data_IF_576150419008
#
_entry.id   IF_576150419008
#
_cell.length_a   1.000
_cell.length_b   1.000
_cell.length_c   1.000
_cell.angle_alpha   90.00
_cell.angle_beta   90.00
_cell.angle_gamma   90.00
#
_symmetry.space_group_name_H-M   'P 1'
#
loop_
_entity.id
_entity.type
_entity.pdbx_description
1 polymer ?
#
# COMPACT_ATOMS: atom_id res chain seq x y z
N UNK A 1 -23.08 -8.74 -25.13
CA UNK A 1 -22.17 -9.33 -26.31
C UNK A 1 -21.58 -7.54 -26.75
N UNK A 2 -19.80 -8.25 -25.95
CA UNK A 2 -18.91 -7.12 -26.29
C UNK A 2 -18.76 -7.25 -27.55
N UNK A 3 -19.06 -6.03 -28.45
CA UNK A 3 -18.55 -5.68 -29.50
C UNK A 3 -17.16 -5.55 -30.13
N UNK A 4 -16.37 -6.90 -30.22
CA UNK A 4 -15.21 -6.10 -30.94
C UNK A 4 -15.11 -5.58 -32.21
N UNK A 5 -14.89 -4.29 -31.96
CA UNK A 5 -14.67 -3.73 -33.32
C UNK A 5 -13.51 -4.29 -33.81
N UNK A 6 -13.86 -4.48 -35.06
CA UNK A 6 -12.67 -5.17 -36.11
C UNK A 6 -11.32 -4.08 -36.42
N UNK A 7 -10.56 -4.06 -35.80
CA UNK A 7 -9.44 -2.97 -36.05
C UNK A 7 -8.83 -3.49 -37.39
N UNK A 8 -8.80 -2.01 -38.42
CA UNK A 8 -8.16 -2.24 -39.70
C UNK A 8 -7.10 -3.72 -39.67
N UNK A 9 -7.38 -4.58 -40.45
CA UNK A 9 -6.48 -5.50 -40.81
C UNK A 9 -5.39 -5.51 -41.42
N UNK A 10 -4.92 -4.48 -41.86
CA UNK A 10 -3.82 -3.93 -42.75
C UNK A 10 -2.31 -3.68 -42.35
N UNK A 11 -2.63 -3.53 -40.90
CA UNK A 11 -1.37 -2.90 -39.99
C UNK A 11 -1.19 -4.00 -38.92
N UNK A 12 -2.03 -5.30 -38.73
CA UNK A 12 -2.15 -5.66 -38.17
C UNK A 12 -1.08 -7.03 -37.72
N UNK A 13 0.18 -6.75 -36.93
CA UNK A 13 1.28 -7.69 -36.99
C UNK A 13 0.86 -9.12 -36.45
N UNK A 14 1.76 -10.12 -36.68
CA UNK A 14 1.08 -11.20 -36.77
C UNK A 14 1.38 -12.20 -35.12
N UNK A 15 1.37 -11.22 -33.99
CA UNK A 15 1.24 -11.64 -33.01
C UNK A 15 0.13 -11.39 -32.17
N UNK A 16 -0.08 -11.99 -31.46
CA UNK A 16 -0.78 -11.39 -29.91
C UNK A 16 -0.11 -11.06 -28.54
N UNK A 17 -0.69 -10.23 -28.01
CA UNK A 17 -0.63 -9.62 -27.07
C UNK A 17 -1.46 -10.24 -25.72
N UNK A 18 -0.56 -10.38 -24.88
CA UNK A 18 -0.57 -11.30 -23.53
C UNK A 18 -0.48 -9.90 -21.87
N UNK A 19 -1.24 -9.00 -21.94
CA UNK A 19 -0.60 -8.45 -20.46
C UNK A 19 -1.17 -9.49 -19.06
N UNK A 20 -0.25 -9.47 -18.24
CA UNK A 20 -0.39 -10.32 -17.18
C UNK A 20 -0.14 -9.60 -16.15
N UNK A 21 -1.13 -9.19 -15.32
CA UNK A 21 -1.16 -8.25 -13.90
C UNK A 21 -0.74 -8.79 -12.72
N UNK A 22 -0.32 -8.12 -11.76
CA UNK A 22 0.18 -8.54 -10.56
C UNK A 22 1.05 -9.97 -10.27
N UNK A 23 2.68 -10.23 -11.91
CA UNK A 23 3.24 -11.49 -11.91
C UNK A 23 3.57 -11.69 -10.58
N UNK A 24 4.18 -11.22 -9.73
CA UNK A 24 5.11 -10.80 -8.44
C UNK A 24 4.23 -11.62 -7.17
N UNK A 25 2.56 -11.85 -7.97
CA UNK A 25 2.37 -12.78 -6.76
C UNK A 25 2.22 -14.44 -7.30
N UNK A 26 2.19 -14.83 -8.21
CA UNK A 26 2.83 -15.82 -8.82
C UNK A 26 3.64 -16.76 -8.20
N UNK A 27 3.03 -18.02 -7.54
CA UNK A 27 3.85 -19.02 -7.54
C UNK A 27 5.44 -19.04 -8.02
N UNK A 28 6.01 -19.78 -7.67
CA UNK A 28 7.17 -20.04 -8.21
C UNK A 28 7.34 -20.94 -9.17
N UNK A 29 6.45 -22.06 -8.96
CA UNK A 29 6.00 -23.04 -10.21
C UNK A 29 5.28 -22.63 -11.06
N UNK A 30 4.38 -21.50 -11.25
CA UNK A 30 3.95 -20.74 -12.38
C UNK A 30 4.31 -20.09 -12.58
N UNK A 31 5.58 -19.36 -12.19
CA UNK A 31 6.18 -18.69 -12.95
C UNK A 31 7.67 -19.31 -13.53
N UNK A 32 7.67 -20.44 -13.58
CA UNK A 32 8.65 -21.48 -14.14
C UNK A 32 7.76 -22.11 -15.46
N UNK A 33 6.25 -22.04 -15.25
CA UNK A 33 5.41 -23.17 -16.05
C UNK A 33 5.04 -21.65 -16.91
N UNK A 34 4.63 -20.39 -16.86
CA UNK A 34 4.33 -19.24 -17.30
C UNK A 34 5.92 -18.47 -18.36
N UNK A 35 7.27 -19.10 -17.78
CA UNK A 35 8.58 -19.50 -18.42
C UNK A 35 8.65 -20.33 -19.83
N UNK A 36 7.98 -21.72 -19.72
CA UNK A 36 7.95 -22.44 -20.54
C UNK A 36 6.70 -22.19 -21.65
N UNK A 37 6.21 -21.21 -21.58
CA UNK A 37 4.65 -20.98 -22.07
C UNK A 37 5.40 -19.47 -23.26
N UNK A 38 5.96 -19.14 -22.61
CA UNK A 38 6.76 -17.91 -23.13
C UNK A 38 7.56 -18.43 -24.55
N UNK A 39 8.74 -19.41 -23.90
CA UNK A 39 9.08 -19.56 -24.98
C UNK A 39 8.81 -20.43 -26.25
N UNK A 40 7.75 -21.29 -25.94
CA UNK A 40 6.88 -22.12 -26.55
C UNK A 40 6.45 -21.54 -27.92
N UNK A 41 5.61 -20.17 -26.99
CA UNK A 41 4.56 -19.64 -28.51
C UNK A 41 5.43 -18.54 -28.74
N UNK A 42 6.47 -17.65 -28.44
CA UNK A 42 7.30 -16.77 -28.97
C UNK A 42 6.88 -15.83 -30.00
N UNK A 43 6.76 -17.21 -31.31
CA UNK A 43 7.09 -16.56 -32.84
C UNK A 43 5.26 -15.84 -32.26
N UNK A 44 4.14 -16.18 -31.66
CA UNK A 44 2.86 -16.09 -31.93
C UNK A 44 2.23 -15.35 -31.22
N UNK A 45 2.88 -15.35 -29.48
CA UNK A 45 2.40 -14.20 -28.54
C UNK A 45 3.83 -13.64 -27.67
N UNK A 46 3.48 -12.31 -27.34
CA UNK A 46 4.27 -11.27 -27.21
C UNK A 46 3.30 -11.18 -25.60
N UNK A 47 4.10 -11.10 -24.63
CA UNK A 47 3.76 -11.13 -22.80
C UNK A 47 4.07 -10.13 -22.49
N UNK A 48 3.92 -9.12 -21.45
CA UNK A 48 3.53 -7.84 -20.51
C UNK A 48 3.27 -8.62 -19.55
N UNK A 49 4.16 -8.19 -18.77
CA UNK A 49 4.16 -8.77 -17.22
C UNK A 49 4.50 -7.19 -16.39
N UNK A 50 3.35 -6.91 -15.74
CA UNK A 50 3.17 -6.00 -14.75
C UNK A 50 3.47 -6.82 -13.46
N UNK A 51 4.44 -6.26 -12.90
CA UNK A 51 4.97 -6.53 -11.57
C UNK A 51 5.30 -5.34 -10.67
N UNK A 52 4.97 -5.14 -9.12
CA UNK A 52 5.31 -4.24 -8.48
C UNK A 52 6.70 -4.28 -8.08
N UNK A 53 7.34 -5.69 -7.69
CA UNK A 53 8.47 -6.03 -7.05
C UNK A 53 8.94 -6.84 -8.38
N UNK A 54 10.67 -6.36 -8.66
CA UNK A 54 11.10 -7.21 -9.14
C UNK A 54 11.98 -8.60 -8.76
N UNK A 55 11.95 -8.53 -7.70
CA UNK A 55 12.79 -8.92 -6.64
C UNK A 55 12.21 -10.26 -6.01
N UNK A 56 10.89 -10.63 -6.63
CA UNK A 56 9.50 -11.75 -6.72
C UNK A 56 9.82 -12.38 -7.88
N UNK A 57 10.25 -11.99 -8.78
CA UNK A 57 9.89 -12.52 -10.38
C UNK A 57 11.73 -13.64 -10.37
N UNK A 58 10.94 -14.90 -10.78
CA UNK A 58 12.30 -15.30 -11.28
C UNK A 58 13.50 -15.11 -12.40
N UNK A 59 14.96 -15.03 -11.86
CA UNK A 59 15.94 -14.85 -12.47
C UNK A 59 15.60 -15.16 -14.34
N UNK A 60 15.00 -16.46 -14.12
CA UNK A 60 15.16 -17.06 -15.80
C UNK A 60 13.82 -16.05 -16.38
N UNK A 61 12.80 -16.01 -16.11
CA UNK A 61 11.98 -14.72 -16.59
C UNK A 61 12.29 -13.48 -16.90
N UNK A 62 12.80 -13.10 -15.85
CA UNK A 62 13.57 -11.32 -16.05
C UNK A 62 14.49 -11.45 -17.23
N UNK A 63 16.00 -12.26 -17.39
CA UNK A 63 16.45 -12.74 -18.37
C UNK A 63 15.83 -12.51 -19.57
N UNK A 64 14.71 -12.40 -20.29
CA UNK A 64 13.71 -13.17 -21.56
C UNK A 64 12.92 -11.58 -21.78
N UNK A 65 12.82 -10.95 -20.94
CA UNK A 65 11.99 -9.72 -20.93
C UNK A 65 13.18 -8.28 -20.50
N UNK A 66 12.36 -7.21 -21.76
CA UNK A 66 12.67 -6.03 -21.20
C UNK A 66 12.36 -5.42 -20.28
N UNK A 67 13.19 -5.15 -19.17
CA UNK A 67 12.96 -4.55 -17.83
C UNK A 67 12.43 -3.33 -17.82
N UNK A 68 11.25 -2.70 -17.75
CA UNK A 68 11.26 -1.54 -17.75
C UNK A 68 10.40 -0.51 -16.50
N UNK A 69 11.39 0.26 -16.13
CA UNK A 69 11.39 0.60 -14.38
C UNK A 69 10.16 2.12 -14.58
N UNK A 70 8.82 1.97 -14.18
CA UNK A 70 7.83 3.32 -13.92
C UNK A 70 8.18 3.54 -12.68
N UNK A 71 8.95 4.18 -12.96
CA UNK A 71 9.18 5.40 -10.93
C UNK A 71 7.55 6.28 -10.72
N UNK A 72 7.10 5.97 -9.66
CA UNK A 72 6.42 6.76 -9.39
C UNK A 72 6.30 8.24 -9.41
N UNK A 73 5.17 9.03 -9.75
CA UNK A 73 5.68 10.61 -10.22
C UNK A 73 5.93 11.51 -8.91
N UNK A 74 6.58 12.58 -9.06
CA UNK A 74 7.03 13.56 -7.96
C UNK A 74 5.75 13.96 -7.65
N UNK A 75 5.91 15.23 -6.68
CA UNK A 75 4.81 15.53 -5.72
C UNK A 75 3.87 16.26 -6.48
N UNK A 76 5.14 17.08 -7.35
CA UNK A 76 4.83 18.30 -8.23
C UNK A 76 4.57 17.89 -9.62
N UNK A 77 4.49 16.78 -10.45
CA UNK A 77 4.23 16.48 -11.20
C UNK A 77 2.56 15.52 -10.79
N UNK A 78 2.59 14.97 -9.48
CA UNK A 78 0.98 14.80 -9.27
C UNK A 78 0.02 16.43 -9.64
N UNK A 79 0.68 17.28 -8.64
CA UNK A 79 0.10 18.74 -8.81
C UNK A 79 -0.17 19.07 -10.01
N UNK A 80 0.81 18.93 -10.88
CA UNK A 80 0.35 19.71 -12.31
C UNK A 80 -0.89 18.31 -13.49
N UNK A 81 -0.77 17.31 -12.99
CA UNK A 81 -1.76 16.17 -13.61
C UNK A 81 -3.08 17.05 -12.80
N UNK A 82 -3.23 17.00 -11.72
CA UNK A 82 -4.36 16.86 -10.64
C UNK A 82 -5.58 18.88 -11.35
N UNK A 83 -4.12 19.50 -11.41
CA UNK A 83 -4.31 20.76 -11.96
C UNK A 83 -4.83 20.88 -13.36
N UNK A 84 -4.83 19.87 -14.01
CA UNK A 84 -4.67 19.96 -15.68
C UNK A 84 -6.16 18.77 -15.73
N UNK A 85 -6.34 17.72 -14.92
CA UNK A 85 -7.74 17.14 -14.91
C UNK A 85 -8.93 18.46 -14.17
N UNK A 86 -8.56 19.18 -13.41
CA UNK A 86 -9.54 19.92 -12.91
C UNK A 86 -9.36 21.07 -13.95
N UNK A 87 -8.85 21.76 -14.71
CA UNK A 87 -9.39 22.37 -15.82
C UNK A 87 -10.05 21.97 -17.08
N UNK A 88 -9.92 20.74 -17.16
CA UNK A 88 -10.74 19.78 -18.45
C UNK A 88 -12.33 19.51 -17.46
N UNK A 89 -12.48 19.21 -16.03
CA UNK A 89 -13.46 19.05 -15.45
C UNK A 89 -13.92 20.56 -15.28
N UNK A 90 -13.53 21.76 -15.91
CA UNK A 90 -14.18 23.16 -15.49
C UNK A 90 -14.04 23.55 -14.26
N UNK A 91 -13.39 22.78 -13.39
CA UNK A 91 -13.17 23.28 -12.08
C UNK A 91 -12.28 23.70 -11.55
N UNK A 92 -11.99 24.18 -10.43
CA UNK A 92 -10.49 25.41 -10.29
C UNK A 92 -9.94 24.41 -8.44
N UNK A 93 -9.37 24.23 -8.59
CA UNK A 93 -8.36 23.35 -7.66
C UNK A 93 -7.39 24.24 -7.09
N UNK A 94 -7.23 24.98 -5.60
CA UNK A 94 -6.52 25.78 -5.43
C UNK A 94 -5.01 24.96 -5.41
N UNK A 95 -3.63 25.81 -5.30
CA UNK A 95 -2.58 24.90 -5.82
C UNK A 95 -2.37 24.25 -4.71
N UNK A 96 -2.70 25.18 -3.50
CA UNK A 96 -2.44 24.60 -1.94
C UNK A 96 -2.98 23.00 -1.64
N UNK A 97 -4.13 23.40 -2.11
CA UNK A 97 -5.16 21.89 -2.09
C UNK A 97 -4.66 20.30 -2.94
N UNK A 98 -3.73 20.73 -4.00
CA UNK A 98 -2.92 19.80 -5.23
C UNK A 98 -2.44 19.47 -4.30
N UNK A 99 -1.24 20.35 -3.59
CA UNK A 99 -0.08 19.88 -3.44
C UNK A 99 -0.26 19.09 -1.84
N UNK A 100 -1.09 19.52 -1.24
CA UNK A 100 -1.56 18.71 -0.19
C UNK A 100 -1.70 17.37 -0.17
N UNK A 101 -2.99 17.24 -1.39
CA UNK A 101 -3.56 16.24 -1.92
C UNK A 101 -2.59 15.21 -2.77
N UNK A 102 -1.74 15.40 -3.10
CA UNK A 102 -0.02 15.12 -3.38
C UNK A 102 0.59 14.39 -2.38
N UNK A 103 0.88 15.11 -1.16
CA UNK A 103 1.44 14.50 -0.07
C UNK A 103 0.87 13.43 0.59
N UNK A 104 -0.53 13.26 0.75
CA UNK A 104 -1.33 12.56 1.35
C UNK A 104 -1.86 11.07 0.93
N UNK A 105 -1.30 11.52 -0.98
CA UNK A 105 -1.65 10.42 -1.70
C UNK A 105 -0.36 9.01 -1.88
N UNK A 106 1.08 9.63 -1.10
CA UNK A 106 1.99 9.03 -0.92
C UNK A 106 2.54 8.99 -1.98
N UNK A 107 2.83 9.57 -2.80
CA UNK A 107 3.08 9.40 -4.56
C UNK A 107 2.20 8.39 -5.86
N UNK A 108 1.06 8.28 -4.69
CA UNK A 108 -0.09 7.13 -5.78
C UNK A 108 -0.94 8.06 -6.73
N UNK A 109 -0.65 8.28 -8.20
CA UNK A 109 -1.36 9.03 -9.15
C UNK A 109 -2.72 8.85 -8.93
N UNK A 110 -3.51 7.24 -8.87
CA UNK A 110 -4.98 6.69 -8.62
C UNK A 110 -5.27 7.21 -7.22
N UNK A 111 -4.76 7.51 -6.27
CA UNK A 111 -5.36 7.34 -4.95
C UNK A 111 -5.45 9.55 -4.86
N UNK A 112 -4.17 9.79 -5.17
CA UNK A 112 -4.39 11.49 -5.26
C UNK A 112 -5.68 11.96 -5.95
N UNK A 113 -6.13 10.92 -7.23
CA UNK A 113 -7.46 11.47 -8.10
C UNK A 113 -8.76 11.63 -7.55
N UNK A 114 -8.35 10.04 -6.99
CA UNK A 114 -9.58 9.69 -6.02
C UNK A 114 -9.79 10.83 -5.00
N UNK A 115 -8.75 10.92 -4.06
CA UNK A 115 -9.08 12.00 -2.95
C UNK A 115 -9.33 13.77 -3.67
N UNK A 116 -8.80 13.93 -4.55
CA UNK A 116 -9.80 14.98 -5.42
C UNK A 116 -11.13 15.15 -5.48
N UNK A 117 -11.63 14.30 -6.13
CA UNK A 117 -12.79 13.25 -6.37
C UNK A 117 -13.49 13.73 -5.43
N UNK A 118 -13.62 13.50 -3.81
CA UNK A 118 -13.91 13.27 -3.06
C UNK A 118 -13.53 14.64 -1.82
N UNK A 119 -13.04 14.97 -1.99
CA UNK A 119 -12.72 16.63 -1.60
C UNK A 119 -13.62 17.73 -2.48
N UNK A 120 -13.79 17.11 -3.69
CA UNK A 120 -14.77 17.92 -4.63
C UNK A 120 -16.29 17.76 -4.41
N UNK A 121 -16.67 16.40 -3.63
CA UNK A 121 -17.94 16.03 -3.30
C UNK A 121 -18.14 16.54 -1.81
N UNK A 122 -17.30 16.76 -1.34
CA UNK A 122 -17.67 17.44 0.12
C UNK A 122 -17.82 18.53 0.25
N UNK A 123 -16.96 19.33 -0.34
CA UNK A 123 -16.94 20.68 -0.61
C UNK A 123 -16.79 21.85 -2.11
N UNK A 124 -18.01 22.34 -1.87
CA UNK A 124 -17.81 22.91 -3.70
C UNK A 124 -18.32 24.48 -3.36
N UNK A 125 -17.06 25.29 -3.86
CA UNK A 125 -16.07 25.63 -4.51
C UNK A 125 -15.54 25.23 -3.27
N UNK A 126 -14.26 24.08 -4.02
CA UNK A 126 -12.90 23.88 -2.69
C UNK A 126 -12.10 25.01 -2.42
N UNK A 127 -11.48 25.10 -1.19
CA UNK A 127 -10.77 25.68 -0.25
C UNK A 127 -9.37 25.06 0.03
N UNK A 128 -8.39 25.89 -0.29
CA UNK A 128 -7.43 25.36 0.17
C UNK A 128 -6.86 24.78 1.60
N UNK A 129 -7.86 25.22 2.96
CA UNK A 129 -7.57 24.50 4.14
C UNK A 129 -8.67 23.45 4.07
N UNK A 130 -9.15 23.05 3.21
CA UNK A 130 -9.82 21.67 2.83
C UNK A 130 -9.52 20.63 3.97
N UNK A 131 -10.14 19.64 4.92
CA UNK A 131 -9.97 18.71 5.43
C UNK A 131 -9.81 17.84 4.38
N UNK A 132 -8.89 16.89 4.13
CA UNK A 132 -8.80 15.65 2.74
C UNK A 132 -9.11 14.35 3.59
N UNK A 133 -10.55 13.87 3.34
CA UNK A 133 -10.99 12.76 3.78
C UNK A 133 -10.18 11.38 3.50
N UNK A 134 -9.16 10.85 4.45
CA UNK A 134 -8.88 9.08 4.29
C UNK A 134 -9.61 8.62 4.06
N UNK A 135 -9.31 7.48 3.56
CA UNK A 135 -10.67 5.87 3.77
C UNK A 135 -10.55 5.47 4.79
N UNK A 136 -11.67 5.51 5.39
CA UNK A 136 -11.91 4.65 6.59
C UNK A 136 -11.22 3.44 7.28
N UNK A 137 -10.98 2.68 6.36
CA UNK A 137 -9.98 1.38 6.92
C UNK A 137 -8.63 2.45 7.47
N UNK A 138 -7.94 3.15 6.72
CA UNK A 138 -6.72 4.07 7.23
C UNK A 138 -7.09 4.90 8.66
N UNK A 139 -8.06 5.63 8.43
CA UNK A 139 -8.75 6.48 9.95
C UNK A 139 -8.95 5.03 10.93
N UNK A 140 -8.96 4.23 11.12
CA UNK A 140 -9.49 3.04 11.61
C UNK A 140 -8.40 2.27 12.18
N UNK A 141 -6.77 1.87 10.89
CA UNK A 141 -5.89 1.70 11.22
C UNK A 141 -4.90 3.23 12.80
N UNK A 142 -5.26 4.12 12.43
CA UNK A 142 -4.88 5.31 13.21
C UNK A 142 -5.15 5.33 14.48
N UNK A 143 -6.35 5.19 14.40
CA UNK A 143 -7.37 4.97 15.79
C UNK A 143 -7.18 3.38 16.33
N UNK A 144 -6.76 2.38 15.42
CA UNK A 144 -6.59 1.06 16.32
C UNK A 144 -4.75 1.66 17.18
N UNK A 145 -3.98 1.95 16.14
CA UNK A 145 -2.47 2.52 16.42
C UNK A 145 -1.96 3.40 17.99
N UNK A 146 -3.12 4.52 18.19
CA UNK A 146 -3.82 5.36 19.27
C UNK A 146 -4.06 4.44 20.07
N UNK A 147 -5.08 3.47 20.42
CA UNK A 147 -5.00 2.80 21.06
C UNK A 147 -4.42 2.12 21.67
N UNK A 148 -3.68 1.29 21.39
CA UNK A 148 -2.12 0.29 21.56
C UNK A 148 -1.31 1.79 22.22
N UNK A 149 -0.96 2.58 21.58
CA UNK A 149 0.14 3.82 22.75
C UNK A 149 -0.49 3.90 24.34
N UNK A 150 -1.59 4.31 23.97
CA UNK A 150 -2.79 4.63 25.19
C UNK A 150 -2.61 4.15 26.38
N UNK A 151 -2.75 2.29 26.31
CA UNK A 151 -2.94 1.38 27.18
C UNK A 151 -2.53 -0.04 26.46
N UNK A 152 -1.56 -0.22 27.82
CA UNK A 152 -0.57 -1.53 27.50
C UNK A 152 -1.28 -2.61 28.49
N UNK A 153 -2.20 -3.13 28.52
CA UNK A 153 -3.20 -3.93 29.09
C UNK A 153 -3.65 -5.08 28.64
N UNK A 154 -3.56 -6.85 29.14
CA UNK A 154 -4.31 -7.62 28.84
C UNK A 154 -5.87 -7.56 28.06
N UNK A 155 -6.23 -6.03 28.76
CA UNK A 155 -8.05 -6.46 27.98
C UNK A 155 -7.66 -5.13 27.16
N UNK A 156 -7.13 -4.02 26.53
CA UNK A 156 -6.68 -3.31 25.72
C UNK A 156 -5.90 -4.71 24.27
N UNK A 157 -5.44 -5.79 24.69
CA UNK A 157 -4.95 -6.45 23.36
C UNK A 157 -6.27 -7.01 23.00
N UNK A 158 -7.13 -7.85 23.91
CA UNK A 158 -8.37 -8.09 23.32
C UNK A 158 -9.21 -6.90 22.20
N UNK A 159 -9.35 -5.70 22.57
CA UNK A 159 -10.12 -4.68 22.40
C UNK A 159 -9.37 -4.64 20.64
N UNK A 160 -8.09 -4.35 20.73
CA UNK A 160 -7.15 -4.08 19.23
C UNK A 160 -7.22 -5.56 18.69
N UNK A 161 -7.30 -6.58 19.18
CA UNK A 161 -7.79 -7.76 18.11
C UNK A 161 -8.97 -7.99 17.73
N UNK A 162 -9.86 -7.41 18.41
CA UNK A 162 -11.36 -7.29 17.82
C UNK A 162 -11.59 -6.25 16.45
N UNK A 163 -10.65 -5.59 16.89
CA UNK A 163 -10.67 -3.96 15.79
C UNK A 163 -9.26 -5.22 14.48
N UNK A 164 -8.34 -5.57 14.57
CA UNK A 164 -8.02 -6.55 13.65
C UNK A 164 -8.80 -7.02 12.87
N UNK A 165 -9.39 -8.06 13.75
CA UNK A 165 -10.30 -8.91 13.06
C UNK A 165 -11.46 -7.96 11.99
N UNK A 166 -11.95 -7.07 12.46
CA UNK A 166 -12.63 -6.60 11.58
C UNK A 166 -11.87 -5.93 10.40
N UNK A 167 -10.91 -4.80 10.08
CA UNK A 167 -10.09 -4.96 9.21
C UNK A 167 -9.58 -5.98 8.32
N UNK A 168 -9.46 -7.13 8.94
CA UNK A 168 -9.44 -8.62 7.94
C UNK A 168 -10.62 -8.87 7.22
N UNK A 169 -11.80 -8.74 8.22
CA UNK A 169 -12.80 -9.09 7.86
C UNK A 169 -13.57 -8.49 6.16
N UNK A 170 -12.91 -7.25 6.55
CA UNK A 170 -13.19 -6.09 5.05
C UNK A 170 -11.98 -6.42 4.30
N UNK A 171 -11.25 -7.64 4.26
CA UNK A 171 -10.79 -7.88 3.28
C UNK A 171 -9.17 -7.27 2.68
N UNK A 172 -8.79 -6.16 4.03
CA UNK A 172 -7.57 -5.51 3.73
C UNK A 172 -6.56 -6.64 3.32
N UNK A 173 -5.68 -6.11 2.93
CA UNK A 173 -4.56 -7.15 3.24
C UNK A 173 -3.55 -7.39 4.30
N UNK A 174 -3.08 -8.25 5.08
CA UNK A 174 -2.57 -7.93 6.22
C UNK A 174 -1.08 -7.19 6.38
N UNK A 175 -0.65 -7.12 4.72
CA UNK A 175 0.39 -6.40 5.19
C UNK A 175 0.71 -4.93 4.87
N UNK A 176 -0.74 -4.49 4.56
CA UNK A 176 -1.25 -2.90 3.96
C UNK A 176 -1.29 -2.43 5.84
N UNK A 177 -2.11 -3.97 6.58
CA UNK A 177 -2.42 -3.25 7.91
C UNK A 177 -1.11 -3.58 8.68
N UNK A 178 -0.38 -4.17 8.61
CA UNK A 178 1.05 -4.34 9.08
C UNK A 178 1.98 -2.89 9.26
N UNK A 179 2.06 -2.61 7.60
CA UNK A 179 2.73 -0.98 7.33
C UNK A 179 2.14 -0.11 7.47
N UNK A 180 0.56 0.06 7.99
CA UNK A 180 -0.12 1.23 8.23
C UNK A 180 0.04 1.28 10.01
N UNK A 181 -0.19 0.17 10.38
CA UNK A 181 -0.05 0.38 12.02
C UNK A 181 2.10 0.99 12.41
N UNK A 182 3.06 0.28 11.41
CA UNK A 182 4.07 0.31 11.87
C UNK A 182 4.39 1.70 11.85
N UNK A 183 4.06 2.63 10.45
CA UNK A 183 4.06 4.23 10.04
C UNK A 183 3.24 4.99 11.23
N UNK A 184 2.22 4.88 11.70
CA UNK A 184 1.42 5.00 12.84
C UNK A 184 2.02 5.51 14.17
N UNK A 185 2.97 4.07 14.51
CA UNK A 185 3.24 3.87 15.77
C UNK A 185 4.83 4.22 15.97
N UNK A 186 5.67 4.52 14.81
CA UNK A 186 6.90 5.20 14.45
C UNK A 186 7.20 6.50 14.92
N UNK A 187 5.82 7.18 14.50
CA UNK A 187 5.51 8.81 14.68
C UNK A 187 5.68 9.38 15.80
N UNK A 188 5.25 8.08 17.18
CA UNK A 188 4.99 8.53 18.60
C UNK A 188 6.03 8.15 19.33
N UNK A 189 7.19 7.29 18.58
CA UNK A 189 8.18 6.36 19.04
C UNK A 189 9.65 6.92 19.28
N UNK A 190 10.52 6.85 20.05
CA UNK A 190 11.79 7.74 20.60
C UNK A 190 13.02 6.54 19.69
N UNK A 191 14.19 7.12 19.23
CA UNK A 191 15.09 6.94 18.27
C UNK A 191 15.61 5.45 18.58
N UNK A 192 15.72 4.72 19.78
CA UNK A 192 15.93 3.61 20.59
C UNK A 192 14.90 2.74 20.24
N UNK A 193 13.70 3.31 20.43
CA UNK A 193 12.65 2.10 20.10
C UNK A 193 11.96 1.95 18.86
N UNK A 194 12.56 3.43 18.20
CA UNK A 194 11.55 3.23 16.66
C UNK A 194 13.06 1.83 15.75
N UNK A 195 14.11 1.70 16.45
CA UNK A 195 14.94 1.06 15.92
C UNK A 195 14.21 -0.65 16.43
N UNK A 196 14.06 -0.99 17.29
CA UNK A 196 13.48 -2.14 17.93
C UNK A 196 12.24 -2.26 16.82
N UNK A 197 11.16 -1.48 17.31
CA UNK A 197 9.64 -1.45 16.02
C UNK A 197 10.06 -1.95 14.95
N UNK A 198 10.99 -1.31 14.25
CA UNK A 198 11.48 -1.84 12.88
C UNK A 198 11.50 -3.12 12.94
N UNK A 199 12.67 -3.59 13.57
CA UNK A 199 13.36 -4.73 13.72
C UNK A 199 12.27 -6.30 13.93
N UNK A 200 11.25 -5.50 14.69
CA UNK A 200 9.81 -6.42 15.18
C UNK A 200 9.00 -6.93 14.37
N UNK A 201 8.67 -5.26 13.79
CA UNK A 201 7.65 -5.18 12.31
C UNK A 201 8.37 -5.94 11.29
N UNK A 202 9.12 -5.98 11.11
CA UNK A 202 10.28 -6.97 9.99
C UNK A 202 10.31 -8.69 10.32
N UNK A 203 10.64 -8.66 11.59
CA UNK A 203 10.28 -10.33 11.79
C UNK A 203 9.19 -10.94 11.52
N UNK A 204 7.57 -10.08 12.15
CA UNK A 204 6.00 -10.29 12.35
C UNK A 204 5.53 -10.17 10.67
N UNK A 205 5.79 -9.53 10.22
CA UNK A 205 5.88 -9.16 8.35
C UNK A 205 6.12 -10.75 7.86
N UNK A 206 7.19 -10.96 7.66
CA UNK A 206 8.41 -12.02 7.47
C UNK A 206 7.52 -13.53 7.83
N UNK A 207 7.06 -13.32 8.95
CA UNK A 207 6.11 -14.82 9.86
C UNK A 207 4.86 -15.02 8.64
N UNK A 208 4.48 -13.59 8.79
CA UNK A 208 3.04 -13.67 8.25
C UNK A 208 3.07 -14.20 6.84
N UNK A 209 4.01 -13.58 6.15
CA UNK A 209 4.33 -13.60 4.49
C UNK A 209 4.17 -15.31 4.50
N UNK A 210 4.76 -16.32 5.45
CA UNK A 210 4.85 -18.11 5.64
C UNK A 210 3.78 -18.49 5.80
N UNK A 211 2.70 -18.07 6.95
CA UNK A 211 1.75 -18.47 7.67
C UNK A 211 0.52 -18.22 7.10
N UNK A 212 -0.55 -19.46 7.33
CA UNK A 212 -1.82 -19.03 6.73
C UNK A 212 -2.79 -18.02 8.03
N UNK A 213 -2.81 -17.76 8.92
CA UNK A 213 -3.78 -17.22 9.66
C UNK A 213 -2.62 -15.64 9.90
N UNK A 214 -3.32 -15.03 9.20
CA UNK A 214 -2.86 -13.45 9.35
C UNK A 214 -3.18 -12.83 10.75
N UNK A 215 -3.90 -13.37 11.63
CA UNK A 215 -4.57 -12.90 12.84
C UNK A 215 -3.47 -12.70 13.97
N UNK A 216 -2.79 -14.33 14.20
CA UNK A 216 -1.77 -14.75 15.08
C UNK A 216 -0.50 -13.64 14.88
N UNK A 217 -0.20 -13.12 13.53
CA UNK A 217 1.10 -12.89 13.28
C UNK A 217 0.54 -11.38 13.71
N UNK A 218 -0.30 -10.66 13.48
CA UNK A 218 -0.51 -8.92 13.86
C UNK A 218 -1.10 -9.30 15.27
N UNK A 219 -1.42 -10.49 15.83
CA UNK A 219 -1.83 -9.74 17.42
C UNK A 219 -0.60 -9.92 18.18
N UNK A 220 0.08 -11.06 17.75
CA UNK A 220 1.97 -11.08 18.28
C UNK A 220 2.48 -10.38 18.04
N UNK A 221 2.64 -9.25 17.12
CA UNK A 221 3.47 -8.29 16.57
C UNK A 221 2.64 -7.25 17.49
N UNK A 222 1.22 -6.56 17.92
CA UNK A 222 0.91 -6.12 18.55
C UNK A 222 1.21 -6.04 20.20
N UNK A 223 1.20 -7.33 20.71
CA UNK A 223 1.78 -7.92 22.08
C UNK A 223 3.11 -7.56 22.27
N UNK A 224 4.01 -7.98 21.14
CA UNK A 224 5.21 -7.75 21.30
C UNK A 224 5.42 -6.33 21.38
N UNK A 225 5.54 -5.34 20.81
CA UNK A 225 5.50 -3.93 21.09
C UNK A 225 4.73 -3.53 22.17
N UNK A 226 3.73 -4.00 23.00
CA UNK A 226 3.08 -3.13 23.38
C UNK A 226 3.95 -3.70 24.81
N UNK A 227 4.41 -4.84 24.82
CA UNK A 227 5.29 -5.29 26.34
C UNK A 227 6.85 -4.72 25.85
N UNK A 228 7.34 -4.35 24.77
CA UNK A 228 8.42 -3.19 24.90
C UNK A 228 8.06 -1.98 24.99
N UNK A 229 7.12 -1.29 24.58
CA UNK A 229 6.48 0.03 24.63
C UNK A 229 6.46 0.17 25.77
N UNK A 230 5.57 -0.67 27.41
CA UNK A 230 5.45 -0.62 28.60
C UNK A 230 6.76 -0.54 29.38
N UNK A 231 7.48 -1.44 28.85
CA UNK A 231 8.74 -1.08 29.78
C UNK A 231 9.74 0.05 29.23
N UNK A 232 9.96 0.82 28.48
CA UNK A 232 10.21 1.80 27.62
C UNK A 232 9.48 2.96 28.32
N UNK A 233 8.60 2.76 28.98
CA UNK A 233 7.70 3.78 29.58
C UNK A 233 7.66 3.99 31.03
N UNK A 234 8.05 2.67 31.62
CA UNK A 234 8.74 2.21 33.38
C UNK A 234 10.03 2.91 33.40
N UNK A 235 10.99 2.39 32.45
CA UNK A 235 12.39 3.27 32.67
C UNK A 235 12.31 4.37 32.40
N UNK A 236 11.52 5.18 31.74
CA UNK A 236 11.38 6.95 31.23
C UNK A 236 11.09 7.40 32.88
N UNK A 237 9.90 6.92 33.24
CA UNK A 237 9.38 7.53 34.17
C UNK A 237 10.24 7.21 35.77
N UNK A 238 10.79 5.34 35.83
CA UNK A 238 11.52 5.13 36.81
C UNK A 238 12.93 5.91 36.78
N UNK A 239 13.14 6.84 36.51
CA UNK A 239 14.30 7.56 36.23
C UNK A 239 14.55 9.14 37.13
N UNK A 240 13.08 9.59 37.50
CA UNK A 240 12.44 10.75 38.13
C UNK A 240 12.59 10.71 39.37
N UNK A 241 13.12 10.29 40.21
CA UNK A 241 13.26 9.86 41.33
C UNK A 241 14.72 10.62 41.97
N UNK A 242 14.61 11.69 42.19
CA UNK A 242 15.75 12.14 43.25
C UNK A 242 15.31 13.33 44.69
#
# INVERSE_FOLDING_TARGET
>A
MASTAQLESVHQREFKVVVIHEVDRLTRDAQHSLRRTMEKYMQTCRLILCAESLSKIIPAARSRCLSVRVPAPTVDEIASVLTSVAKREGLKIPPELAARIAIASDRNLRRSLLLAEVARVQHYPMQPDQSIPLPEWQTFIVETAAAILGEQSPRRILDVRTKLYELLAHCIPPDVIMKGLVDNLLTSCDGSLKLELVRLAAMHEHRLQLGQKAIFHLEAFVIAFMAIYKRFVEDALGGTEW
#
